data_IF_304611312064
#
_entry.id   IF_304611312064
#
_cell.length_a   1.000
_cell.length_b   1.000
_cell.length_c   1.000
_cell.angle_alpha   90.00
_cell.angle_beta   90.00
_cell.angle_gamma   90.00
#
_symmetry.space_group_name_H-M   'P 1'
#
loop_
_entity.id
_entity.type
_entity.pdbx_description
1 polymer ?
#
# COMPACT_ATOMS: atom_id res chain seq x y z
N UNK A 1 6.57 4.87 25.68
CA UNK A 1 6.13 5.54 27.09
C UNK A 1 5.38 5.51 27.86
N UNK A 2 5.61 6.19 29.43
CA UNK A 2 4.28 5.40 30.20
C UNK A 2 2.81 5.68 30.16
N UNK A 3 2.44 4.85 29.94
CA UNK A 3 0.83 4.81 29.59
C UNK A 3 0.12 5.85 30.16
N UNK A 4 0.48 6.58 31.35
CA UNK A 4 -0.27 8.54 31.79
C UNK A 4 -0.49 8.78 30.68
N UNK A 5 1.32 9.46 30.20
CA UNK A 5 1.55 10.15 29.11
C UNK A 5 0.79 10.29 27.75
N UNK A 6 0.76 8.79 27.69
CA UNK A 6 -0.11 8.71 26.09
C UNK A 6 -1.38 8.70 25.90
N UNK A 7 -2.20 8.79 27.12
CA UNK A 7 -3.68 8.45 27.31
C UNK A 7 -3.59 10.06 27.55
N UNK A 8 -2.72 11.20 28.10
CA UNK A 8 -3.13 12.43 28.34
C UNK A 8 -2.55 12.94 26.64
N UNK A 9 -1.66 12.52 26.02
CA UNK A 9 -1.46 13.17 24.80
C UNK A 9 -2.64 13.56 23.73
N UNK A 10 -3.45 11.97 23.91
CA UNK A 10 -4.38 11.39 23.18
C UNK A 10 -5.71 12.47 23.37
N UNK A 11 -5.93 12.66 24.71
CA UNK A 11 -7.83 13.39 24.73
C UNK A 11 -6.99 14.57 24.65
N UNK A 12 -6.05 15.37 24.70
CA UNK A 12 -5.49 16.30 24.10
C UNK A 12 -5.90 16.67 22.62
N UNK A 13 -4.94 15.42 21.66
CA UNK A 13 -5.49 15.51 20.67
C UNK A 13 -7.20 15.19 19.96
N UNK A 14 -7.66 14.41 20.77
CA UNK A 14 -9.05 14.28 20.77
C UNK A 14 -10.20 15.96 21.02
N UNK A 15 -9.69 16.32 22.22
CA UNK A 15 -9.97 17.65 21.92
C UNK A 15 -9.83 18.90 21.12
N UNK A 16 -8.55 19.14 20.59
CA UNK A 16 -8.00 19.68 19.53
C UNK A 16 -8.89 19.30 18.06
N UNK A 17 -9.14 18.28 18.01
CA UNK A 17 -9.71 17.62 16.89
C UNK A 17 -11.30 18.11 17.13
N UNK A 18 -12.12 18.16 17.91
CA UNK A 18 -13.17 18.83 18.30
C UNK A 18 -13.33 19.91 18.38
N UNK A 19 -12.58 20.73 18.29
CA UNK A 19 -12.46 21.94 18.53
C UNK A 19 -11.91 22.48 16.74
N UNK A 20 -11.41 22.24 16.57
CA UNK A 20 -11.05 22.58 15.07
C UNK A 20 -12.06 21.81 13.75
N UNK A 21 -12.97 20.65 14.15
CA UNK A 21 -14.05 20.06 14.06
C UNK A 21 -15.38 21.31 14.12
N UNK A 22 -15.49 21.61 15.17
CA UNK A 22 -16.46 23.07 15.04
C UNK A 22 -15.98 24.56 14.60
N UNK A 23 -14.55 24.89 14.21
CA UNK A 23 -14.14 25.47 13.79
C UNK A 23 -14.63 25.45 11.79
N UNK A 24 -14.16 24.81 12.06
CA UNK A 24 -14.65 24.22 10.50
C UNK A 24 -16.14 23.96 9.93
N UNK A 25 -17.09 23.67 10.97
CA UNK A 25 -18.32 24.13 10.84
C UNK A 25 -18.99 25.39 11.03
N UNK A 26 -18.40 26.02 11.72
CA UNK A 26 -18.29 27.60 11.73
C UNK A 26 -17.97 28.57 10.39
N UNK A 27 -16.90 28.13 9.57
CA UNK A 27 -16.85 28.68 8.72
C UNK A 27 -17.41 28.31 7.38
N UNK A 28 -18.05 26.63 7.56
CA UNK A 28 -19.04 26.68 6.71
C UNK A 28 -20.13 27.26 7.00
N UNK A 29 -20.67 27.61 7.53
CA UNK A 29 -21.74 28.26 7.97
C UNK A 29 -21.61 29.80 7.25
N UNK A 30 -20.67 30.24 7.82
CA UNK A 30 -20.15 31.81 7.33
C UNK A 30 -20.07 31.47 5.64
N UNK A 31 -19.70 30.57 5.14
CA UNK A 31 -19.17 30.73 3.80
C UNK A 31 -20.76 30.13 3.23
N UNK A 32 -21.70 29.79 3.64
CA UNK A 32 -22.70 29.33 2.80
C UNK A 32 -23.35 30.77 3.30
N UNK A 33 -23.58 31.74 4.05
CA UNK A 33 -23.92 33.09 4.21
C UNK A 33 -23.68 33.93 2.99
N UNK A 34 -22.27 33.77 3.12
CA UNK A 34 -21.47 34.60 2.30
C UNK A 34 -21.75 34.02 0.89
N UNK A 35 -21.80 33.18 0.47
CA UNK A 35 -22.47 32.80 -0.87
C UNK A 35 -23.93 33.01 -1.59
N UNK A 36 -24.68 33.04 -0.21
CA UNK A 36 -25.98 33.50 -0.39
C UNK A 36 -25.72 35.04 -1.24
N UNK A 37 -24.72 35.59 -0.30
CA UNK A 37 -24.91 37.31 -0.31
C UNK A 37 -24.32 37.67 -1.58
N UNK A 38 -23.34 36.64 -2.17
CA UNK A 38 -22.73 37.33 -3.46
C UNK A 38 -23.70 36.49 -4.72
N UNK A 39 -24.64 35.91 -4.63
CA UNK A 39 -25.92 35.31 -5.43
C UNK A 39 -26.53 36.46 -5.62
N UNK A 40 -26.94 37.30 -4.11
CA UNK A 40 -28.14 38.65 -4.20
C UNK A 40 -27.08 39.63 -5.19
N UNK A 41 -26.39 39.70 -4.70
CA UNK A 41 -25.14 41.17 -5.65
C UNK A 41 -25.27 40.75 -6.63
N UNK A 42 -24.76 39.26 -6.96
CA UNK A 42 -24.95 39.20 -8.87
C UNK A 42 -26.18 39.36 -9.51
N UNK A 43 -27.09 39.11 -8.59
CA UNK A 43 -28.67 39.24 -9.49
C UNK A 43 -29.16 40.26 -9.23
N UNK A 44 -28.71 41.07 -8.65
CA UNK A 44 -28.78 42.69 -8.04
C UNK A 44 -28.13 43.71 -9.45
N UNK A 45 -26.72 42.75 -9.74
CA UNK A 45 -26.13 43.65 -11.34
C UNK A 45 -26.63 43.28 -12.30
N UNK A 46 -27.19 42.13 -12.31
CA UNK A 46 -27.66 41.65 -13.70
C UNK A 46 -28.84 42.16 -14.23
N UNK A 47 -29.84 42.39 -12.80
CA UNK A 47 -31.25 43.56 -13.20
C UNK A 47 -30.59 44.34 -13.51
N UNK A 48 -29.71 45.06 -13.12
CA UNK A 48 -29.55 46.37 -13.44
C UNK A 48 -28.65 46.44 -14.52
N UNK A 49 -27.82 45.29 -15.11
CA UNK A 49 -27.33 45.20 -16.32
C UNK A 49 -28.39 45.20 -17.28
N UNK A 50 -29.38 44.45 -17.52
CA UNK A 50 -30.34 43.62 -18.71
C UNK A 50 -31.52 44.39 -17.92
N UNK A 51 -32.48 45.11 -19.61
CA UNK A 51 -33.83 45.61 -19.31
C UNK A 51 -34.76 44.63 -18.52
N UNK A 52 -35.55 45.01 -17.50
CA UNK A 52 -36.15 43.81 -16.26
C UNK A 52 -37.44 43.22 -17.61
N UNK A 53 -37.29 41.71 -17.13
CA UNK A 53 -37.73 40.64 -17.56
C UNK A 53 -38.88 40.34 -16.56
N UNK A 54 -38.69 40.75 -15.20
CA UNK A 54 -39.06 40.40 -13.99
C UNK A 54 -38.82 40.84 -12.85
N UNK A 55 -40.54 41.50 -11.99
CA UNK A 55 -40.51 41.62 -10.57
C UNK A 55 -40.13 41.06 -9.55
N UNK A 56 -39.36 41.37 -8.64
CA UNK A 56 -39.32 40.16 -7.64
C UNK A 56 -40.79 40.40 -6.38
N UNK A 57 -41.28 39.35 -5.63
CA UNK A 57 -42.22 39.50 -4.56
C UNK A 57 -41.49 40.42 -3.72
N UNK A 58 -42.42 41.85 -2.90
CA UNK A 58 -41.97 42.07 -2.09
C UNK A 58 -42.06 41.61 -0.79
N UNK A 59 -40.36 41.80 -0.08
CA UNK A 59 -40.00 41.57 1.23
C UNK A 59 -39.07 40.68 1.52
N UNK A 60 -38.44 39.84 0.60
CA UNK A 60 -37.01 39.03 0.23
C UNK A 60 -35.61 39.62 0.18
N UNK A 61 -35.20 40.78 0.33
CA UNK A 61 -34.01 41.33 -0.65
C UNK A 61 -33.61 42.83 -0.02
N UNK A 62 -33.28 42.84 0.91
CA UNK A 62 -32.83 44.39 1.46
C UNK A 62 -31.32 44.66 0.46
N UNK A 63 -30.84 43.99 0.06
CA UNK A 63 -29.62 44.52 -0.82
C UNK A 63 -29.93 45.07 -2.03
N UNK A 64 -31.03 44.15 -2.89
CA UNK A 64 -31.45 44.06 -4.30
C UNK A 64 -32.62 45.44 -3.97
N UNK A 65 -33.38 45.48 -2.95
CA UNK A 65 -34.63 46.75 -2.77
C UNK A 65 -33.92 48.13 -2.35
N UNK A 66 -32.24 48.10 -1.91
CA UNK A 66 -31.71 49.74 -2.25
C UNK A 66 -30.55 49.98 -3.39
N UNK A 67 -30.97 48.64 -4.20
CA UNK A 67 -30.11 48.98 -5.45
C UNK A 67 -31.17 49.39 -6.41
N UNK A 68 -32.36 49.08 -6.25
CA UNK A 68 -33.88 49.58 -7.04
C UNK A 68 -34.18 50.61 -6.41
N UNK A 69 -33.88 51.03 -5.55
CA UNK A 69 -34.46 52.41 -4.65
C UNK A 69 -33.22 53.44 -5.19
N UNK A 70 -32.12 53.04 -5.23
CA UNK A 70 -30.95 53.92 -5.60
C UNK A 70 -31.00 54.33 -7.24
N UNK A 71 -31.61 53.45 -8.35
CA UNK A 71 -31.27 53.44 -9.84
C UNK A 71 -32.67 53.93 -10.16
N UNK A 72 -33.62 53.79 -9.53
CA UNK A 72 -35.16 54.76 -10.30
C UNK A 72 -34.90 55.88 -9.38
N UNK A 73 -34.09 56.29 -8.16
CA UNK A 73 -34.10 57.76 -7.49
C UNK A 73 -32.93 58.37 -8.55
N UNK A 74 -32.33 57.76 -9.39
CA UNK A 74 -30.85 58.44 -10.15
C UNK A 74 -31.58 58.91 -11.50
N UNK A 75 -31.70 59.82 -11.67
CA UNK A 75 -32.40 61.18 -12.58
C UNK A 75 -31.35 61.13 -13.95
N UNK A 76 -30.04 61.09 -14.19
CA UNK A 76 -28.98 60.55 -14.90
C UNK A 76 -28.46 59.29 -15.39
N UNK A 77 -27.99 59.31 -16.78
CA UNK A 77 -27.27 58.03 -17.45
C UNK A 77 -25.80 57.62 -16.25
N UNK A 78 -25.53 59.38 -16.07
CA UNK A 78 -24.05 59.08 -14.95
C UNK A 78 -24.22 59.08 -14.03
N UNK A 79 -25.56 58.88 -13.00
CA UNK A 79 -25.17 58.51 -11.43
C UNK A 79 -25.92 56.89 -11.52
N UNK A 80 -26.43 56.56 -13.12
CA UNK A 80 -26.78 54.93 -13.39
C UNK A 80 -25.43 54.07 -12.95
N UNK A 81 -24.49 55.01 -14.10
CA UNK A 81 -23.09 54.34 -14.30
C UNK A 81 -22.42 54.34 -12.95
N UNK A 82 -22.52 54.83 -11.94
CA UNK A 82 -21.49 55.32 -11.05
C UNK A 82 -22.26 53.98 -9.91
N UNK A 83 -23.55 54.45 -9.88
CA UNK A 83 -24.09 53.14 -8.68
C UNK A 83 -24.17 51.51 -9.16
N UNK A 84 -24.04 51.19 -10.74
CA UNK A 84 -23.41 49.99 -10.93
C UNK A 84 -22.22 49.55 -11.04
N UNK A 85 -21.55 50.58 -10.96
CA UNK A 85 -19.66 50.17 -10.41
C UNK A 85 -19.45 50.49 -8.73
N UNK A 86 -20.17 50.85 -8.26
CA UNK A 86 -20.26 50.51 -6.68
C UNK A 86 -20.70 49.44 -6.41
N UNK A 87 -21.99 48.77 -7.20
CA UNK A 87 -22.54 47.04 -7.22
C UNK A 87 -21.22 46.38 -7.24
N UNK A 88 -20.96 46.44 -8.65
CA UNK A 88 -19.56 45.72 -9.08
C UNK A 88 -18.48 45.14 -8.19
N UNK A 89 -18.20 46.60 -7.36
CA UNK A 89 -17.22 46.66 -6.32
C UNK A 89 -17.69 45.71 -4.94
N UNK A 90 -18.66 45.62 -4.98
CA UNK A 90 -19.17 45.28 -3.42
C UNK A 90 -19.38 44.24 -3.72
N UNK A 91 -20.03 43.19 -4.99
CA UNK A 91 -19.77 42.39 -5.55
C UNK A 91 -18.21 41.35 -5.72
N UNK A 92 -17.35 41.89 -5.67
CA UNK A 92 -16.04 41.89 -6.02
C UNK A 92 -15.73 41.43 -4.83
N UNK A 93 -15.86 42.60 -3.67
CA UNK A 93 -15.54 42.40 -2.20
C UNK A 93 -15.68 40.81 -1.98
N UNK A 94 -17.75 40.79 -1.98
CA UNK A 94 -17.88 40.12 -1.44
C UNK A 94 -17.53 38.53 -2.03
N UNK A 95 -16.86 38.63 -3.17
CA UNK A 95 -16.41 37.50 -3.48
C UNK A 95 -15.03 36.92 -3.26
N UNK A 96 -13.94 37.88 -3.00
CA UNK A 96 -12.88 38.16 -2.08
C UNK A 96 -12.99 37.30 -0.65
N UNK A 97 -14.13 38.09 -0.23
CA UNK A 97 -14.17 37.63 1.36
C UNK A 97 -14.65 36.31 1.21
N UNK A 98 -15.53 35.41 0.20
CA UNK A 98 -15.55 34.03 0.14
C UNK A 98 -14.41 33.03 -0.15
N UNK A 99 -13.62 34.03 -1.09
CA UNK A 99 -12.47 32.64 -1.15
C UNK A 99 -11.34 32.59 -0.25
N UNK A 100 -11.17 34.23 1.00
CA UNK A 100 -10.62 33.66 1.84
C UNK A 100 -11.72 32.87 2.85
N UNK A 101 -12.42 33.00 2.83
CA UNK A 101 -12.98 32.24 4.31
C UNK A 101 -13.05 30.69 3.73
N UNK A 102 -12.46 30.55 2.16
CA UNK A 102 -12.77 28.98 1.84
C UNK A 102 -11.16 28.44 2.13
N UNK A 103 -10.33 29.19 1.92
CA UNK A 103 -8.66 29.06 1.87
C UNK A 103 -8.50 29.28 3.95
N UNK A 104 -9.09 30.08 4.59
CA UNK A 104 -9.52 29.55 6.11
C UNK A 104 -10.12 28.01 6.41
N UNK A 105 -11.07 27.90 5.74
CA UNK A 105 -11.54 26.41 5.68
C UNK A 105 -10.32 25.04 5.53
N UNK A 106 -9.88 25.10 4.02
CA UNK A 106 -8.90 24.34 3.58
C UNK A 106 -8.07 24.34 4.91
N UNK A 107 -7.50 25.00 5.02
CA UNK A 107 -6.07 25.73 6.26
C UNK A 107 -6.44 24.32 7.69
N UNK A 108 -7.92 24.64 8.17
CA UNK A 108 -8.62 23.77 9.35
C UNK A 108 -8.29 22.29 8.72
N UNK A 109 -8.71 21.99 7.39
CA UNK A 109 -9.36 20.80 6.95
C UNK A 109 -8.25 20.18 7.26
N UNK A 110 -7.13 20.65 6.69
CA UNK A 110 -5.24 19.85 6.58
C UNK A 110 -4.72 20.01 8.07
N UNK A 111 -5.30 21.27 9.21
CA UNK A 111 -4.68 20.66 10.50
C UNK A 111 -5.91 19.59 10.76
N UNK A 112 -7.01 19.36 10.70
CA UNK A 112 -7.26 18.16 10.98
C UNK A 112 -7.26 17.01 10.48
N UNK A 113 -6.80 16.76 9.45
CA UNK A 113 -6.15 15.78 8.67
C UNK A 113 -4.88 15.61 9.92
N UNK A 114 -4.14 16.45 9.66
CA UNK A 114 -2.40 16.19 10.45
C UNK A 114 -3.21 15.63 12.21
N UNK A 115 -4.28 16.12 12.64
CA UNK A 115 -4.54 15.93 13.77
C UNK A 115 -5.09 13.91 14.18
N UNK A 116 -5.76 13.86 12.97
CA UNK A 116 -6.28 12.66 12.60
C UNK A 116 -5.39 11.66 12.84
N UNK A 117 -4.46 12.12 11.91
CA UNK A 117 -2.63 11.17 11.29
C UNK A 117 -1.99 10.57 12.76
N UNK A 118 -2.31 12.39 13.75
CA UNK A 118 -1.52 11.95 15.24
C UNK A 118 -2.09 11.29 16.08
N UNK A 119 -3.05 11.19 15.78
CA UNK A 119 -4.29 10.58 16.67
C UNK A 119 -4.36 9.13 16.54
N UNK A 120 -4.34 8.89 15.18
CA UNK A 120 -4.21 7.29 14.85
C UNK A 120 -2.60 6.79 15.34
N UNK A 121 -1.64 7.67 15.03
CA UNK A 121 -0.68 7.10 15.31
C UNK A 121 -0.22 6.99 16.73
N UNK A 122 -0.71 7.95 17.88
CA UNK A 122 -0.24 7.94 19.29
C UNK A 122 -1.10 6.75 20.18
N UNK A 123 -2.63 6.36 18.99
CA UNK A 123 -3.03 5.01 19.19
C UNK A 123 -3.02 4.05 19.40
N UNK A 124 -2.02 3.73 17.91
CA UNK A 124 -2.05 2.52 17.35
C UNK A 124 -0.52 2.52 17.31
N UNK A 125 0.66 2.66 17.37
CA UNK A 125 2.04 3.33 17.02
C UNK A 125 3.13 3.26 17.86
N UNK A 126 2.44 4.12 19.00
CA UNK A 126 3.04 5.12 20.01
C UNK A 126 4.17 3.88 21.03
N UNK A 127 3.52 2.81 21.38
CA UNK A 127 4.03 2.25 22.21
C UNK A 127 4.73 0.95 21.07
N UNK A 128 4.88 0.88 20.13
CA UNK A 128 6.14 0.61 19.12
C UNK A 128 7.05 0.88 18.91
N UNK A 129 7.09 2.30 19.05
CA UNK A 129 8.56 3.24 18.94
C UNK A 129 9.37 2.94 19.20
N UNK A 130 9.57 2.71 20.36
CA UNK A 130 10.86 2.34 21.85
C UNK A 130 11.11 0.60 21.18
N UNK A 131 10.54 -0.58 20.43
CA UNK A 131 10.63 -1.49 19.83
C UNK A 131 11.18 -1.73 18.97
N UNK A 132 10.77 -0.69 17.64
CA UNK A 132 11.50 -0.47 16.63
C UNK A 132 12.57 0.55 16.42
N UNK A 133 12.60 1.65 18.17
CA UNK A 133 13.70 2.35 17.57
C UNK A 133 14.96 1.80 17.35
N UNK A 134 15.37 0.71 17.92
CA UNK A 134 16.60 0.18 18.27
C UNK A 134 16.73 -0.65 16.28
N UNK A 135 15.62 -0.86 16.22
CA UNK A 135 15.44 -2.00 14.58
C UNK A 135 16.05 -0.42 13.09
N UNK A 136 15.29 0.55 13.92
CA UNK A 136 15.43 1.23 12.49
C UNK A 136 17.01 2.31 13.00
N UNK A 137 17.39 2.65 14.01
CA UNK A 137 18.74 2.99 14.42
C UNK A 137 19.81 2.20 13.58
N UNK A 138 19.48 1.10 13.93
CA UNK A 138 20.48 -0.21 13.10
C UNK A 138 19.81 -0.98 11.84
N UNK A 139 19.09 0.02 11.47
CA UNK A 139 18.75 -0.38 10.08
C UNK A 139 20.11 -0.27 8.97
N UNK A 140 20.58 -0.66 8.30
CA UNK A 140 21.62 -0.21 7.59
C UNK A 140 21.50 0.58 6.48
N UNK A 141 22.21 1.54 6.21
CA UNK A 141 21.96 2.56 5.69
C UNK A 141 21.90 1.98 4.00
N UNK A 142 21.09 2.83 3.55
CA UNK A 142 20.99 2.87 1.63
C UNK A 142 22.04 1.79 1.18
N UNK A 143 23.22 3.20 1.57
CA UNK A 143 24.65 2.47 1.19
C UNK A 143 25.03 1.26 1.53
N UNK A 144 25.05 0.68 3.57
CA UNK A 144 26.09 -0.44 3.93
C UNK A 144 24.60 -1.70 3.53
N UNK A 145 23.44 -1.19 3.23
CA UNK A 145 22.30 -2.79 2.38
C UNK A 145 22.96 -2.83 0.83
N UNK A 146 23.22 -1.88 0.25
CA UNK A 146 24.01 -1.98 -1.03
C UNK A 146 24.95 -2.63 -1.10
N UNK A 147 26.13 -2.27 -0.31
CA UNK A 147 27.62 -3.10 -0.01
C UNK A 147 27.25 -4.30 0.44
N UNK A 148 26.77 -4.68 1.44
CA UNK A 148 25.69 -6.15 1.61
C UNK A 148 25.30 -6.94 0.38
N UNK A 149 24.32 -6.20 -0.07
CA UNK A 149 23.87 -7.16 -1.24
C UNK A 149 24.83 -7.46 -2.19
N UNK A 150 25.81 -6.62 -2.83
CA UNK A 150 26.68 -6.41 -3.41
C UNK A 150 27.55 -7.87 -2.97
N UNK A 151 27.65 -7.98 -1.78
CA UNK A 151 28.56 -8.91 -1.50
C UNK A 151 27.97 -10.62 -1.06
N UNK A 152 26.99 -10.16 -0.93
CA UNK A 152 26.11 -11.87 -1.21
C UNK A 152 25.73 -12.22 -2.52
N UNK A 153 25.90 -11.13 -3.18
CA UNK A 153 26.02 -11.83 -5.01
C UNK A 153 27.56 -12.08 -5.29
N UNK A 154 28.59 -11.49 -4.53
CA UNK A 154 29.96 -12.22 -4.80
C UNK A 154 30.25 -13.46 -4.23
N UNK A 155 29.99 -14.12 -2.96
CA UNK A 155 29.71 -14.92 -2.28
C UNK A 155 29.05 -16.25 -3.05
N UNK A 156 27.69 -15.53 -3.77
CA UNK A 156 27.15 -17.13 -4.64
C UNK A 156 27.66 -17.39 -6.01
N UNK A 157 28.32 -16.10 -6.67
CA UNK A 157 28.96 -16.24 -7.60
C UNK A 157 30.66 -17.63 -7.06
N UNK A 158 31.40 -17.04 -6.30
CA UNK A 158 32.18 -17.97 -5.63
C UNK A 158 32.03 -19.80 -4.83
N UNK A 159 30.72 -19.30 -4.64
CA UNK A 159 30.22 -20.82 -4.33
C UNK A 159 29.98 -21.82 -5.46
N UNK A 160 28.86 -21.27 -6.83
CA UNK A 160 28.90 -21.90 -8.16
C UNK A 160 30.31 -21.81 -8.75
N UNK A 161 31.33 -21.01 -8.62
CA UNK A 161 32.37 -21.48 -9.13
C UNK A 161 33.57 -22.70 -8.54
N UNK A 162 32.63 -22.65 -7.52
CA UNK A 162 33.55 -24.32 -6.39
C UNK A 162 32.64 -25.66 -6.93
N UNK A 163 31.40 -24.95 -7.55
CA UNK A 163 30.36 -26.43 -7.89
C UNK A 163 30.90 -26.87 -9.27
N UNK A 164 31.34 -25.61 -10.31
CA UNK A 164 31.85 -25.86 -11.27
C UNK A 164 33.40 -26.78 -11.54
N UNK A 165 34.03 -26.12 -10.52
CA UNK A 165 35.41 -27.03 -9.97
C UNK A 165 35.13 -28.64 -10.12
N UNK A 166 34.28 -28.69 -8.81
CA UNK A 166 33.93 -29.87 -8.25
C UNK A 166 33.13 -30.82 -9.43
N UNK A 167 32.30 -30.37 -9.91
CA UNK A 167 32.08 -31.08 -11.23
C UNK A 167 32.85 -31.51 -12.59
N UNK A 168 33.75 -30.38 -12.44
CA UNK A 168 34.50 -30.94 -13.58
C UNK A 168 35.69 -31.72 -13.28
N UNK A 169 35.85 -31.55 -11.84
CA UNK A 169 37.21 -33.14 -11.15
C UNK A 169 36.32 -34.09 -11.33
N UNK A 170 34.99 -34.62 -10.99
CA UNK A 170 34.59 -35.81 -10.83
C UNK A 170 34.19 -36.20 -13.00
N UNK A 171 33.79 -35.50 -13.77
CA UNK A 171 33.98 -35.73 -15.34
C UNK A 171 35.20 -36.61 -15.00
N UNK A 172 36.45 -35.84 -15.05
CA UNK A 172 37.99 -36.34 -14.71
C UNK A 172 38.23 -37.61 -14.42
N UNK A 173 37.31 -37.88 -13.17
CA UNK A 173 37.63 -39.11 -12.55
C UNK A 173 36.78 -39.97 -13.25
N UNK A 174 35.37 -39.77 -13.81
CA UNK A 174 34.70 -40.63 -14.73
C UNK A 174 35.30 -40.87 -16.20
N UNK A 175 36.10 -40.06 -16.82
CA UNK A 175 36.54 -40.44 -17.78
C UNK A 175 37.94 -41.19 -17.81
N UNK A 176 38.60 -41.18 -16.92
CA UNK A 176 39.90 -42.03 -15.84
C UNK A 176 39.80 -43.18 -15.74
N UNK A 177 37.88 -43.12 -15.49
CA UNK A 177 37.51 -45.06 -15.27
C UNK A 177 36.92 -45.29 -16.55
N UNK A 178 37.21 -45.91 -18.14
CA UNK A 178 36.91 -45.99 -19.01
C UNK A 178 35.99 -46.90 -18.16
N UNK A 179 34.39 -47.10 -18.99
CA UNK A 179 33.50 -47.48 -18.91
C UNK A 179 33.23 -49.11 -19.22
N UNK A 180 32.34 -49.60 -18.68
CA UNK A 180 31.45 -50.61 -19.34
C UNK A 180 30.39 -50.50 -20.10
N UNK A 181 30.56 -50.27 -21.91
CA UNK A 181 29.54 -49.56 -22.73
C UNK A 181 28.02 -50.40 -22.68
N UNK A 182 27.85 -50.93 -21.60
CA UNK A 182 26.33 -51.07 -21.35
C UNK A 182 25.48 -51.00 -20.53
N UNK A 183 25.69 -50.09 -19.80
CA UNK A 183 24.97 -49.55 -19.13
C UNK A 183 24.07 -48.21 -19.07
N UNK A 184 22.81 -48.99 -19.54
CA UNK A 184 21.72 -47.71 -19.72
C UNK A 184 21.52 -46.79 -19.05
N UNK A 185 22.26 -45.34 -19.20
CA UNK A 185 21.71 -44.35 -18.43
C UNK A 185 20.34 -43.65 -18.70
N UNK A 186 19.47 -43.74 -17.84
CA UNK A 186 18.11 -43.21 -17.64
C UNK A 186 17.93 -41.89 -18.43
N UNK A 187 17.36 -41.14 -19.36
CA UNK A 187 16.97 -39.77 -20.08
C UNK A 187 16.94 -39.01 -18.50
N UNK A 188 16.64 -38.98 -17.49
CA UNK A 188 16.02 -38.06 -16.56
C UNK A 188 16.90 -37.39 -15.63
N UNK A 189 17.98 -37.90 -16.34
CA UNK A 189 19.61 -37.49 -15.50
C UNK A 189 19.86 -35.74 -15.86
N UNK A 190 19.11 -35.30 -17.02
CA UNK A 190 20.00 -33.78 -17.87
C UNK A 190 20.51 -32.74 -16.64
N UNK A 191 19.38 -32.65 -15.28
CA UNK A 191 19.63 -31.30 -14.06
C UNK A 191 20.69 -32.12 -13.06
N UNK A 192 20.77 -33.39 -12.88
CA UNK A 192 21.65 -34.10 -12.13
C UNK A 192 23.13 -34.28 -12.75
N UNK A 193 23.53 -34.72 -14.00
CA UNK A 193 24.69 -34.86 -14.37
C UNK A 193 25.75 -33.62 -13.94
N UNK A 194 26.81 -34.20 -13.49
CA UNK A 194 27.65 -33.00 -13.56
C UNK A 194 28.13 -31.61 -14.79
N UNK A 195 27.88 -32.11 -16.14
CA UNK A 195 27.54 -31.18 -17.08
C UNK A 195 26.23 -30.47 -16.99
N UNK A 196 25.31 -30.97 -16.67
CA UNK A 196 24.38 -30.03 -16.09
C UNK A 196 24.20 -29.14 -15.38
N UNK A 197 25.13 -29.77 -14.07
CA UNK A 197 25.57 -28.94 -12.85
C UNK A 197 26.45 -27.51 -13.16
N UNK A 198 27.50 -27.99 -14.49
CA UNK A 198 28.13 -26.81 -14.71
C UNK A 198 27.51 -25.82 -15.63
N UNK A 199 26.28 -26.03 -16.42
CA UNK A 199 25.69 -25.05 -17.67
C UNK A 199 24.79 -24.61 -16.70
N UNK A 200 23.97 -24.96 -15.89
CA UNK A 200 23.38 -24.20 -14.68
C UNK A 200 23.87 -23.07 -13.93
N UNK A 201 25.24 -23.69 -13.61
CA UNK A 201 26.00 -22.82 -12.58
C UNK A 201 26.77 -21.82 -13.41
N UNK A 202 26.99 -21.72 -14.87
CA UNK A 202 27.13 -20.81 -15.52
C UNK A 202 26.51 -19.95 -16.01
N UNK A 203 25.08 -20.16 -16.05
CA UNK A 203 24.00 -19.12 -16.27
C UNK A 203 24.15 -18.39 -15.10
N UNK A 204 23.74 -19.12 -14.02
CA UNK A 204 23.54 -18.45 -12.27
C UNK A 204 24.20 -17.45 -12.85
N UNK A 205 25.84 -17.65 -12.94
CA UNK A 205 26.76 -16.23 -12.66
C UNK A 205 26.56 -15.49 -13.33
N UNK A 206 26.09 -15.83 -14.79
CA UNK A 206 26.03 -14.66 -16.02
C UNK A 206 24.60 -14.03 -15.14
N UNK A 207 23.76 -14.35 -14.69
CA UNK A 207 22.41 -13.66 -13.85
C UNK A 207 23.03 -12.52 -12.95
N UNK A 208 23.83 -13.67 -11.72
CA UNK A 208 24.25 -12.67 -10.92
C UNK A 208 25.01 -11.43 -11.09
N UNK A 209 26.24 -11.58 -11.96
CA UNK A 209 26.95 -10.46 -12.81
C UNK A 209 25.95 -9.28 -13.34
N UNK A 210 25.31 -9.91 -14.15
CA UNK A 210 24.11 -8.61 -14.54
C UNK A 210 23.00 -8.09 -13.46
N UNK A 211 22.98 -8.04 -12.44
CA UNK A 211 22.40 -7.81 -11.28
C UNK A 211 23.37 -7.06 -10.24
N UNK A 212 24.72 -7.15 -10.45
CA UNK A 212 25.88 -6.58 -9.82
C UNK A 212 25.75 -5.39 -10.44
N UNK A 213 25.47 -5.50 -11.62
CA UNK A 213 25.89 -4.62 -12.73
C UNK A 213 24.82 -3.26 -12.88
N UNK A 214 24.05 -3.86 -12.33
CA UNK A 214 22.64 -3.16 -12.18
C UNK A 214 22.63 -2.39 -11.17
N UNK A 215 22.79 -2.96 -9.79
CA UNK A 215 23.22 -2.49 -8.79
C UNK A 215 24.21 -1.53 -8.53
N UNK A 216 25.16 -1.61 -9.40
CA UNK A 216 26.48 -0.57 -9.63
C UNK A 216 25.99 1.10 -9.98
N UNK A 217 24.66 0.72 -10.88
CA UNK A 217 24.69 1.94 -11.87
C UNK A 217 23.23 2.94 -11.09
N UNK A 218 22.61 2.13 -9.88
CA UNK A 218 21.54 3.13 -9.65
C UNK A 218 22.23 4.25 -8.19
N UNK A 219 21.77 5.56 -8.95
CA UNK A 219 22.60 6.48 -7.86
C UNK A 219 21.81 6.22 -6.69
N UNK A 220 22.64 6.30 -6.04
CA UNK A 220 22.10 6.71 -4.16
C UNK A 220 22.23 8.65 -3.93
N UNK A 221 21.27 8.87 -3.52
CA UNK A 221 20.50 9.82 -3.10
C UNK A 221 21.63 10.32 -1.76
N UNK A 222 21.75 11.88 -1.89
CA UNK A 222 21.83 12.26 -0.75
C UNK A 222 21.58 11.04 -0.07
N UNK A 223 22.84 10.92 1.42
CA UNK A 223 22.42 10.05 2.66
C UNK A 223 21.27 10.60 3.32
N UNK A 224 20.28 9.77 3.40
CA UNK A 224 18.99 10.03 3.75
C UNK A 224 18.97 10.32 5.14
N UNK A 225 18.86 11.44 5.94
CA UNK A 225 19.18 11.91 7.17
C UNK A 225 17.51 11.69 7.99
N UNK A 226 17.95 10.19 8.74
CA UNK A 226 16.44 9.88 9.25
C UNK A 226 15.84 10.78 9.99
N UNK A 227 15.01 11.47 9.67
CA UNK A 227 13.57 12.40 10.51
C UNK A 227 12.83 11.27 10.61
N UNK A 228 12.17 11.87 11.46
CA UNK A 228 10.60 11.32 12.47
C UNK A 228 10.00 11.27 11.87
N UNK A 229 9.50 11.61 10.70
CA UNK A 229 8.52 11.30 9.57
C UNK A 229 8.65 9.74 9.03
N UNK A 230 9.92 9.61 8.55
CA UNK A 230 10.65 8.26 7.74
C UNK A 230 10.41 7.06 9.18
N UNK A 231 11.12 7.56 10.39
CA UNK A 231 10.91 6.50 11.72
C UNK A 231 9.28 5.94 11.47
N UNK A 232 8.90 7.24 11.89
CA UNK A 232 7.05 6.89 12.02
C UNK A 232 6.18 6.04 10.86
N UNK A 233 6.57 6.05 9.54
CA UNK A 233 6.88 5.16 8.31
C UNK A 233 7.14 3.97 8.22
N UNK A 234 8.41 3.87 9.14
CA UNK A 234 8.80 2.43 9.39
C UNK A 234 8.21 2.14 10.38
N UNK A 235 7.85 2.56 11.55
CA UNK A 235 6.79 2.26 12.33
C UNK A 235 5.37 1.16 12.41
N UNK A 236 4.83 1.95 11.44
CA UNK A 236 3.67 1.64 11.01
C UNK A 236 3.66 0.22 9.83
N UNK A 237 4.67 0.76 8.96
CA UNK A 237 5.14 -0.75 7.73
C UNK A 237 5.27 -1.88 8.95
N UNK A 238 5.99 -1.67 9.31
CA UNK A 238 6.58 -3.08 10.63
C UNK A 238 5.44 -3.72 11.46
N UNK A 239 4.62 -2.62 12.04
CA UNK A 239 3.62 -3.02 12.38
C UNK A 239 2.57 -3.78 11.46
N UNK A 240 2.04 -3.86 10.42
CA UNK A 240 1.39 -4.01 9.48
C UNK A 240 2.09 -5.62 8.85
N UNK A 241 3.10 -5.06 8.83
CA UNK A 241 3.92 -6.77 8.47
C UNK A 241 3.92 -7.92 9.48
N UNK A 242 3.90 -7.30 10.86
CA UNK A 242 3.99 -8.05 12.06
C UNK A 242 2.30 -8.54 11.93
N UNK A 243 1.60 -7.84 11.95
CA UNK A 243 -0.02 -8.53 11.81
C UNK A 243 -0.28 -9.62 10.33
N UNK A 244 0.31 -8.88 9.48
CA UNK A 244 -0.03 -10.07 8.46
C UNK A 244 0.76 -11.48 8.44
N UNK A 245 2.09 -11.13 9.11
CA UNK A 245 2.59 -11.84 9.56
C UNK A 245 2.45 -13.34 10.57
N UNK A 246 1.72 -12.63 11.40
CA UNK A 246 0.70 -13.19 12.43
C UNK A 246 -0.57 -14.30 12.03
N UNK A 247 -1.06 -12.78 11.00
CA UNK A 247 -2.74 -13.94 10.43
C UNK A 247 -1.94 -15.25 9.63
N UNK A 248 -0.51 -14.93 9.09
CA UNK A 248 -0.41 -15.75 7.88
C UNK A 248 -0.08 -16.87 9.03
N UNK A 249 0.90 -17.12 9.59
CA UNK A 249 1.34 -18.34 11.14
C UNK A 249 0.30 -18.63 11.37
N UNK A 250 -1.08 -18.27 11.93
CA UNK A 250 -2.23 -18.69 12.64
C UNK A 250 -2.98 -19.82 11.73
N UNK A 251 -2.75 -19.52 10.04
CA UNK A 251 -3.53 -19.95 9.17
C UNK A 251 -2.33 -21.25 8.93
N UNK A 252 -1.58 -21.35 8.96
CA UNK A 252 -0.25 -22.32 8.75
C UNK A 252 -0.48 -23.39 10.42
N UNK A 253 -0.58 -22.87 11.07
CA UNK A 253 -0.79 -23.53 12.77
C UNK A 253 -2.26 -24.38 12.48
N UNK A 254 -3.43 -23.88 11.68
CA UNK A 254 -4.61 -24.60 11.04
C UNK A 254 -4.46 -25.48 10.56
N UNK A 255 -3.41 -25.52 9.30
CA UNK A 255 -3.00 -26.31 8.51
C UNK A 255 -2.41 -27.32 8.90
N UNK A 256 -1.50 -27.22 9.56
CA UNK A 256 -0.61 -28.17 10.28
C UNK A 256 -1.67 -29.41 11.38
N UNK A 257 -2.22 -28.30 11.96
CA UNK A 257 -3.45 -29.07 12.77
C UNK A 257 -4.27 -30.13 12.26
N UNK A 258 -4.87 -29.26 10.68
CA UNK A 258 -5.72 -30.35 10.54
C UNK A 258 -5.02 -31.61 9.32
N UNK A 259 -3.56 -31.06 9.20
CA UNK A 259 -3.12 -32.37 8.95
C UNK A 259 -2.45 -33.62 9.53
N UNK A 260 -2.30 -33.18 11.14
CA UNK A 260 -2.44 -33.78 11.76
C UNK A 260 -3.44 -34.59 12.36
N UNK A 261 -4.69 -34.30 12.39
CA UNK A 261 -5.82 -34.44 12.16
C UNK A 261 -6.47 -35.77 11.23
N UNK A 262 -5.77 -35.58 10.32
CA UNK A 262 -5.95 -36.17 9.03
C UNK A 262 -5.21 -37.49 9.08
N UNK A 263 -3.83 -37.44 9.50
CA UNK A 263 -2.99 -38.42 9.75
C UNK A 263 -3.51 -39.28 10.81
N UNK A 264 -3.78 -39.30 11.97
CA UNK A 264 -4.38 -39.96 13.41
C UNK A 264 -5.76 -40.48 12.98
N UNK A 265 -6.68 -39.37 11.49
CA UNK A 265 -7.60 -40.60 10.99
C UNK A 265 -7.50 -41.51 10.14
N UNK A 266 -6.47 -41.22 9.33
CA UNK A 266 -5.91 -42.46 8.76
C UNK A 266 -5.21 -43.31 9.58
N UNK A 267 -4.60 -42.96 10.28
CA UNK A 267 -3.75 -44.33 11.38
C UNK A 267 -4.81 -44.89 12.77
N UNK A 268 -6.53 -44.07 12.97
CA UNK A 268 -7.06 -44.60 13.46
C UNK A 268 -8.70 -45.34 12.55
N UNK A 269 -8.27 -45.01 11.12
CA UNK A 269 -9.28 -45.45 10.63
C UNK A 269 -8.46 -46.00 9.55
N UNK A 270 -7.38 -47.51 9.64
CA UNK A 270 -7.00 -48.18 8.49
C UNK A 270 -7.71 -48.67 7.69
N UNK A 271 -8.88 -47.69 7.37
CA UNK A 271 -9.76 -48.29 5.73
C UNK A 271 -9.02 -48.08 4.83
N UNK A 272 -8.14 -47.72 4.68
CA UNK A 272 -7.37 -47.73 3.85
C UNK A 272 -6.39 -49.44 3.34
N UNK A 273 -6.50 -50.39 4.14
CA UNK A 273 -6.47 -51.58 4.56
C UNK A 273 -6.43 -52.30 3.02
N UNK A 274 -6.01 -51.72 2.31
CA UNK A 274 -5.87 -52.56 0.64
C UNK A 274 -4.53 -53.38 0.89
N UNK A 275 -4.56 -54.13 1.55
CA UNK A 275 -3.74 -55.17 1.46
C UNK A 275 -2.87 -55.18 0.09
N UNK A 276 -1.46 -55.21 -0.38
CA UNK A 276 -1.25 -55.10 -1.36
C UNK A 276 -1.06 -56.44 -2.20
N UNK A 277 -1.99 -57.79 -1.66
CA UNK A 277 -1.52 -58.92 -1.64
C UNK A 277 -3.30 -59.15 -2.07
N UNK A 278 -4.14 -58.46 -1.51
CA UNK A 278 -6.02 -58.35 -2.39
C UNK A 278 -6.21 -58.13 -3.43
N UNK A 279 -5.11 -56.76 -4.07
CA UNK A 279 -5.63 -56.45 -5.36
C UNK A 279 -4.85 -57.40 -6.23
N UNK A 280 -6.36 -57.81 -7.08
CA UNK A 280 -5.92 -58.91 -8.27
C UNK A 280 -5.11 -58.65 -9.39
N UNK A 281 -5.36 -57.42 -9.73
CA UNK A 281 -4.54 -56.64 -10.78
C UNK A 281 -3.64 -55.92 -10.51
N UNK A 282 -2.15 -55.53 -11.09
CA UNK A 282 -1.04 -54.45 -10.99
C UNK A 282 -2.05 -53.19 -11.20
N UNK A 283 -2.02 -52.28 -9.66
CA UNK A 283 -2.54 -50.96 -9.57
C UNK A 283 -1.89 -49.39 -10.52
N UNK A 284 -2.47 -49.31 -11.67
CA UNK A 284 -1.79 -48.64 -12.80
C UNK A 284 -1.78 -46.73 -12.40
N UNK A 285 -2.55 -46.73 -11.93
CA UNK A 285 -2.72 -45.36 -11.00
C UNK A 285 -3.51 -44.95 -9.72
N UNK A 286 -2.70 -44.03 -9.05
CA UNK A 286 -3.04 -43.22 -8.09
C UNK A 286 -3.18 -41.58 -8.50
N UNK A 287 -4.42 -41.20 -8.18
CA UNK A 287 -4.83 -39.89 -8.44
C UNK A 287 -5.26 -39.10 -7.70
N UNK A 288 -5.81 -38.25 -7.16
CA UNK A 288 -6.30 -37.26 -5.87
C UNK A 288 -6.98 -36.68 -6.90
N UNK A 289 -8.22 -36.42 -6.74
CA UNK A 289 -9.30 -35.38 -7.33
C UNK A 289 -9.53 -34.24 -6.81
N UNK A 290 -10.04 -33.23 -7.36
CA UNK A 290 -10.38 -31.78 -7.06
C UNK A 290 -11.17 -31.94 -5.86
N UNK A 291 -11.63 -33.22 -5.10
CA UNK A 291 -12.57 -32.71 -4.14
C UNK A 291 -11.60 -33.61 -2.74
N UNK A 292 -10.61 -33.95 -2.84
CA UNK A 292 -9.50 -34.58 -2.20
C UNK A 292 -10.02 -36.25 -1.82
N UNK A 293 -10.29 -36.68 -2.61
CA UNK A 293 -10.52 -38.42 -2.92
C UNK A 293 -9.54 -38.85 -3.66
N UNK A 294 -9.58 -40.31 -3.35
CA UNK A 294 -7.96 -41.24 -4.04
C UNK A 294 -9.20 -41.91 -4.65
N UNK A 295 -8.90 -41.74 -6.16
CA UNK A 295 -9.27 -42.71 -6.96
C UNK A 295 -8.19 -44.20 -7.39
N UNK A 296 -8.07 -45.00 -7.10
CA UNK A 296 -7.15 -46.01 -7.73
C UNK A 296 -8.12 -47.04 -8.69
N UNK A 297 -7.03 -46.52 -9.60
CA UNK A 297 -7.51 -47.61 -10.81
C UNK A 297 -6.54 -48.55 -11.25
N UNK A 298 -7.60 -49.53 -11.86
CA UNK A 298 -6.62 -51.11 -12.42
C UNK A 298 -6.61 -51.33 -13.95
N UNK A 299 -5.97 -52.11 -14.46
CA UNK A 299 -6.83 -52.65 -16.00
C UNK A 299 -7.62 -54.00 -15.62
N UNK A 300 -9.07 -53.71 -16.05
CA UNK A 300 -9.05 -54.98 -16.16
C UNK A 300 -9.34 -55.23 -17.41
N UNK A 301 -8.49 -56.88 -17.59
CA UNK A 301 -8.57 -57.59 -18.49
C UNK A 301 -9.85 -58.09 -18.77
N UNK A 302 -10.80 -58.24 -19.83
CA UNK A 302 -11.84 -59.11 -20.36
C UNK A 302 -11.61 -60.58 -20.06
N UNK A 303 -12.87 -61.00 -19.71
CA UNK A 303 -12.59 -62.27 -20.26
C UNK A 303 -13.50 -62.55 -21.35
#
# INVERSE_FOLDING_TARGET
MPAKTQQSITEQLQTQIEQVRGAIATKQEQLERQRERVSQFQEAVDIATTQPKWQPKPGELEPLDALKEMLSAAKTQQEKAETLTAARASLAFAKEAEAQLTQDKLALEERLRFLLNELDYQTRYADQETKYWHAFDHAPSPQEAREAQLASYQAMIEERQLAIKKAEYQIGLEQKKQVDPNAHVPMWQGLSTPQGTIENSRRAIAELQKNIEFWKRQPLGAPDTKNREQFRDFVRARASIELELTEFLSVQAQYLQSLERLRTALTENPCLGINPSELKDPVTRVELNNRNQIIVSGKTTPR
#
